data_IF_714174964091
#
_entry.id   IF_714174964091
#
_cell.length_a   1.000
_cell.length_b   1.000
_cell.length_c   1.000
_cell.angle_alpha   90.00
_cell.angle_beta   90.00
_cell.angle_gamma   90.00
#
_symmetry.space_group_name_H-M   'P 1'
#
loop_
_entity.id
_entity.type
_entity.pdbx_description
1 polymer ?
#
# COMPACT_ATOMS: atom_id res chain seq x y z
N UNK A 1 -86.98 64.22 -37.01
CA UNK A 1 -85.87 63.59 -37.26
C UNK A 1 -84.30 64.04 -36.27
N UNK A 2 -84.22 65.01 -35.35
CA UNK A 2 -83.11 65.62 -34.58
C UNK A 2 -83.18 64.07 -33.13
N UNK A 3 -84.79 63.96 -33.04
CA UNK A 3 -84.65 62.77 -32.03
C UNK A 3 -84.55 61.01 -32.56
N UNK A 4 -84.76 60.70 -33.31
CA UNK A 4 -84.03 59.59 -34.20
C UNK A 4 -82.91 59.57 -34.39
N UNK A 5 -82.17 60.49 -34.56
CA UNK A 5 -80.80 60.33 -34.90
C UNK A 5 -80.34 60.27 -33.10
N UNK A 6 -81.20 60.78 -32.43
CA UNK A 6 -80.91 60.70 -31.05
C UNK A 6 -80.45 59.43 -30.41
N UNK A 7 -81.54 58.73 -30.52
CA UNK A 7 -81.34 57.07 -30.15
C UNK A 7 -81.07 56.30 -30.92
N UNK A 8 -80.67 56.45 -32.15
CA UNK A 8 -79.62 55.76 -33.00
C UNK A 8 -78.31 55.65 -32.20
N UNK A 9 -78.16 57.17 -31.96
CA UNK A 9 -76.77 57.37 -31.34
C UNK A 9 -76.14 56.69 -30.07
N UNK A 10 -77.71 56.85 -29.56
CA UNK A 10 -77.67 56.13 -28.03
C UNK A 10 -77.63 54.43 -28.00
N UNK A 11 -78.30 54.10 -29.11
CA UNK A 11 -78.19 52.57 -29.55
C UNK A 11 -77.23 52.21 -29.87
N UNK A 12 -76.16 52.76 -30.40
CA UNK A 12 -74.68 52.33 -30.77
C UNK A 12 -73.87 52.30 -29.73
N UNK A 13 -74.17 53.45 -28.87
CA UNK A 13 -73.27 53.76 -27.47
C UNK A 13 -73.67 52.26 -26.77
N UNK A 14 -74.49 51.87 -26.49
CA UNK A 14 -75.29 50.98 -25.81
C UNK A 14 -74.35 49.48 -26.07
N UNK A 15 -74.85 49.45 -27.77
CA UNK A 15 -73.92 48.47 -28.40
C UNK A 15 -72.69 48.58 -27.78
N UNK A 16 -71.71 48.87 -28.36
CA UNK A 16 -70.58 49.22 -27.95
C UNK A 16 -70.58 49.52 -26.95
N UNK A 17 -71.12 50.06 -25.66
CA UNK A 17 -70.97 49.30 -24.41
C UNK A 17 -71.27 48.04 -23.82
N UNK A 18 -72.15 47.46 -24.62
CA UNK A 18 -71.98 46.43 -24.10
C UNK A 18 -71.09 45.33 -24.75
N UNK A 19 -70.71 45.43 -26.18
CA UNK A 19 -69.54 44.87 -26.93
C UNK A 19 -68.17 44.87 -25.42
N UNK A 20 -68.12 46.20 -24.67
CA UNK A 20 -67.09 46.21 -24.09
C UNK A 20 -66.84 45.63 -22.92
N UNK A 21 -68.56 45.44 -22.41
CA UNK A 21 -68.69 44.38 -20.92
C UNK A 21 -68.72 42.97 -21.21
N UNK A 22 -68.74 42.28 -22.78
CA UNK A 22 -68.79 41.05 -22.66
C UNK A 22 -67.19 40.68 -23.08
N UNK A 23 -66.67 41.68 -23.48
CA UNK A 23 -65.09 41.77 -23.99
C UNK A 23 -64.24 41.71 -22.63
N UNK A 24 -64.58 42.84 -21.68
CA UNK A 24 -64.14 42.81 -20.03
C UNK A 24 -64.62 41.44 -19.45
N UNK A 25 -65.56 40.76 -19.26
CA UNK A 25 -66.27 39.44 -19.07
C UNK A 25 -65.26 38.25 -19.51
N UNK A 26 -64.67 37.95 -20.92
CA UNK A 26 -63.85 37.19 -21.00
C UNK A 26 -62.80 37.14 -20.85
N UNK A 27 -62.21 38.48 -20.39
CA UNK A 27 -61.05 38.55 -20.25
C UNK A 27 -60.73 38.21 -18.95
N UNK A 28 -61.83 38.73 -17.94
CA UNK A 28 -61.77 38.26 -16.76
C UNK A 28 -61.61 36.47 -16.55
N UNK A 29 -62.75 36.48 -17.20
CA UNK A 29 -62.42 34.48 -16.95
C UNK A 29 -61.15 33.88 -17.50
N UNK A 30 -60.68 34.36 -18.59
CA UNK A 30 -59.20 33.57 -18.84
C UNK A 30 -58.46 34.47 -18.23
N UNK A 31 -58.02 35.56 -17.25
CA UNK A 31 -57.34 35.48 -15.93
C UNK A 31 -57.60 34.57 -15.04
N UNK A 32 -58.39 34.26 -14.77
CA UNK A 32 -59.39 33.27 -13.71
C UNK A 32 -58.74 32.22 -13.87
N UNK A 33 -58.74 31.58 -15.14
CA UNK A 33 -58.25 29.86 -15.52
C UNK A 33 -56.87 30.36 -15.62
N UNK A 34 -56.18 31.16 -16.00
CA UNK A 34 -54.63 31.73 -15.77
C UNK A 34 -54.10 31.22 -14.65
N UNK A 35 -54.91 32.41 -13.22
CA UNK A 35 -54.64 32.21 -12.12
C UNK A 35 -54.73 30.93 -11.37
N UNK A 36 -55.75 30.11 -11.72
CA UNK A 36 -56.19 28.93 -11.67
C UNK A 36 -55.17 27.45 -11.72
N UNK A 37 -54.77 27.90 -12.62
CA UNK A 37 -53.48 27.05 -13.64
C UNK A 37 -52.11 27.22 -12.73
N UNK A 38 -51.88 28.84 -12.60
CA UNK A 38 -50.75 29.00 -12.05
C UNK A 38 -50.24 28.35 -10.40
N UNK A 39 -51.59 28.44 -9.99
CA UNK A 39 -51.92 28.36 -8.25
C UNK A 39 -51.79 26.29 -8.19
N UNK A 40 -52.24 25.94 -9.40
CA UNK A 40 -52.02 24.31 -9.19
C UNK A 40 -50.75 23.55 -9.67
N UNK A 41 -49.86 24.52 -10.52
CA UNK A 41 -48.37 24.86 -10.94
C UNK A 41 -47.33 25.01 -9.35
N UNK A 42 -47.84 26.09 -9.04
CA UNK A 42 -47.20 26.28 -7.50
C UNK A 42 -47.58 25.54 -6.71
N UNK A 43 -48.63 24.69 -6.58
CA UNK A 43 -48.38 23.54 -5.57
C UNK A 43 -47.73 22.54 -5.31
N UNK A 44 -47.75 22.02 -7.28
CA UNK A 44 -46.81 21.31 -7.68
C UNK A 44 -45.59 21.41 -7.29
N UNK A 45 -45.08 22.26 -7.43
CA UNK A 45 -43.65 22.67 -7.26
C UNK A 45 -43.18 22.86 -5.72
N UNK A 46 -43.86 23.09 -4.72
CA UNK A 46 -43.69 23.18 -3.11
C UNK A 46 -43.47 21.52 -3.31
N UNK A 47 -44.70 20.53 -3.71
CA UNK A 47 -44.62 19.13 -3.55
C UNK A 47 -43.13 18.68 -3.72
N UNK A 48 -42.41 19.26 -4.94
CA UNK A 48 -41.27 18.87 -5.58
C UNK A 48 -40.31 19.24 -4.35
N UNK A 49 -40.38 20.16 -4.19
CA UNK A 49 -39.76 21.19 -3.36
C UNK A 49 -39.24 20.34 -2.39
N UNK A 50 -40.31 19.94 -1.59
CA UNK A 50 -40.35 19.12 0.15
C UNK A 50 -39.89 17.88 -0.19
N UNK A 51 -40.44 17.04 -1.44
CA UNK A 51 -39.20 15.86 -1.47
C UNK A 51 -38.23 15.76 -1.78
N UNK A 52 -37.49 17.04 -2.82
CA UNK A 52 -36.43 17.15 -2.44
C UNK A 52 -35.41 17.86 -1.51
N UNK A 53 -36.07 17.94 -0.49
CA UNK A 53 -35.15 18.72 1.11
C UNK A 53 -35.28 17.33 2.05
N UNK A 54 -36.15 16.81 1.67
CA UNK A 54 -36.38 15.13 2.65
C UNK A 54 -35.04 14.45 2.08
N UNK A 55 -34.73 14.54 0.78
CA UNK A 55 -33.63 13.37 -0.17
C UNK A 55 -32.46 13.92 -0.04
N UNK A 56 -32.61 15.68 0.36
CA UNK A 56 -31.11 16.38 0.75
C UNK A 56 -30.86 15.74 2.21
N UNK A 57 -31.46 15.54 3.17
CA UNK A 57 -31.50 15.48 4.76
C UNK A 57 -30.82 14.18 4.39
N UNK A 58 -31.26 12.79 3.92
CA UNK A 58 -31.20 11.59 4.15
C UNK A 58 -29.93 11.24 3.04
N UNK A 59 -29.36 12.26 1.94
CA UNK A 59 -28.19 12.14 1.84
C UNK A 59 -26.67 13.26 2.25
N UNK A 60 -27.50 13.59 3.31
CA UNK A 60 -26.59 14.28 4.17
C UNK A 60 -26.28 13.33 5.61
N UNK A 61 -27.03 12.87 5.97
CA UNK A 61 -27.16 11.38 6.81
C UNK A 61 -26.05 10.50 6.38
N UNK A 62 -26.29 9.94 4.97
CA UNK A 62 -25.54 9.15 4.59
C UNK A 62 -24.04 9.45 4.52
N UNK A 63 -24.01 10.91 3.97
CA UNK A 63 -22.45 11.55 3.85
C UNK A 63 -21.57 11.48 5.19
N UNK A 64 -22.55 12.25 6.61
CA UNK A 64 -22.08 11.63 7.38
C UNK A 64 -21.24 10.40 8.19
N UNK A 65 -22.18 9.28 7.75
CA UNK A 65 -21.93 8.14 8.00
C UNK A 65 -20.63 7.48 7.60
N UNK A 66 -20.36 7.60 5.99
CA UNK A 66 -19.81 7.31 5.05
C UNK A 66 -18.08 7.93 6.01
N UNK A 67 -18.34 9.39 6.09
CA UNK A 67 -16.89 9.80 6.69
C UNK A 67 -16.65 9.06 7.94
N UNK A 68 -17.44 9.28 8.84
CA UNK A 68 -17.23 8.09 9.93
C UNK A 68 -16.54 6.54 9.63
N UNK A 69 -17.27 5.69 8.83
CA UNK A 69 -16.64 5.01 8.28
C UNK A 69 -15.34 4.56 7.74
N UNK A 70 -15.00 6.00 6.73
CA UNK A 70 -13.64 6.07 6.15
C UNK A 70 -12.44 6.50 7.21
N UNK A 71 -12.80 7.59 8.40
CA UNK A 71 -12.38 7.45 9.29
C UNK A 71 -11.76 6.20 9.67
N UNK A 72 -12.47 5.60 10.76
CA UNK A 72 -12.38 4.24 10.85
C UNK A 72 -11.27 3.07 10.39
N UNK A 73 -11.72 3.38 8.61
CA UNK A 73 -10.95 2.00 7.96
C UNK A 73 -9.29 2.86 7.85
N UNK A 74 -9.10 4.34 7.81
CA UNK A 74 -8.11 5.09 7.90
C UNK A 74 -7.31 4.55 8.98
N UNK A 75 -7.50 5.03 10.04
CA UNK A 75 -7.45 3.78 11.29
C UNK A 75 -6.67 2.85 11.24
N UNK A 76 -7.26 1.46 10.71
CA UNK A 76 -7.22 0.35 10.66
C UNK A 76 -6.11 0.66 9.43
N UNK A 77 -5.79 0.73 8.31
CA UNK A 77 -4.44 0.70 7.20
C UNK A 77 -3.33 1.44 8.04
N UNK A 78 -3.88 2.56 9.12
CA UNK A 78 -2.62 2.72 9.88
C UNK A 78 -1.99 2.13 11.07
N UNK A 79 -2.76 1.29 11.41
CA UNK A 79 -1.96 0.33 12.27
C UNK A 79 -1.67 -1.22 12.01
N UNK A 80 -2.34 -1.36 10.52
CA UNK A 80 -1.92 -2.46 9.90
C UNK A 80 -0.51 -2.29 9.06
N UNK A 81 -0.47 -1.36 8.63
CA UNK A 81 1.05 -0.76 8.16
C UNK A 81 2.26 -0.90 8.87
N UNK A 82 1.80 -0.21 10.53
CA UNK A 82 2.91 -0.22 10.90
C UNK A 82 2.99 -1.44 11.59
N UNK A 83 2.33 -2.30 11.90
CA UNK A 83 2.24 -3.68 12.33
C UNK A 83 3.34 -4.90 10.90
N UNK A 84 2.62 -4.44 9.90
CA UNK A 84 3.48 -5.09 9.05
C UNK A 84 4.97 -4.46 8.75
N UNK A 85 5.01 -3.42 8.67
CA UNK A 85 6.29 -2.78 9.14
C UNK A 85 7.71 -3.31 10.61
N UNK A 86 6.64 -3.43 11.26
CA UNK A 86 7.72 -4.14 12.56
C UNK A 86 7.66 -5.75 12.08
N UNK A 87 6.98 -6.40 11.45
CA UNK A 87 6.79 -7.98 11.54
C UNK A 87 8.29 -8.15 9.85
N UNK A 88 8.23 -7.19 9.18
CA UNK A 88 9.29 -6.90 8.23
C UNK A 88 11.04 -7.03 8.44
N UNK A 89 10.91 -5.97 9.63
CA UNK A 89 11.96 -5.93 10.40
C UNK A 89 12.44 -6.66 11.34
N UNK A 90 11.30 -7.57 12.02
CA UNK A 90 12.21 -8.98 12.53
C UNK A 90 12.29 -9.93 11.93
N UNK A 91 11.64 -10.13 10.74
CA UNK A 91 11.96 -11.04 9.51
C UNK A 91 13.11 -10.50 9.06
N UNK A 92 13.76 -9.23 8.80
CA UNK A 92 14.83 -9.11 8.49
C UNK A 92 16.06 -9.54 9.25
N UNK A 93 15.95 -9.31 10.96
CA UNK A 93 16.84 -9.45 11.50
C UNK A 93 17.10 -11.19 11.92
N UNK A 94 15.65 -11.69 11.44
CA UNK A 94 15.81 -13.10 11.85
C UNK A 94 16.37 -13.73 10.86
N UNK A 95 16.38 -13.18 9.25
CA UNK A 95 17.14 -13.77 8.03
C UNK A 95 18.58 -13.37 8.25
N UNK A 96 19.13 -12.22 8.47
CA UNK A 96 20.37 -12.38 9.02
C UNK A 96 20.94 -13.25 10.14
N UNK A 97 20.36 -13.08 11.21
CA UNK A 97 21.06 -14.17 12.05
C UNK A 97 21.12 -15.44 11.22
N UNK A 98 20.54 -15.81 10.53
CA UNK A 98 20.23 -17.55 10.24
C UNK A 98 21.14 -17.54 9.03
N UNK A 99 21.18 -16.97 8.54
CA UNK A 99 21.90 -16.65 7.10
C UNK A 99 23.60 -15.93 7.76
N UNK A 100 24.11 -15.93 8.47
CA UNK A 100 25.38 -15.28 9.11
C UNK A 100 25.99 -16.98 9.17
N UNK A 101 27.43 -16.41 8.59
CA UNK A 101 28.79 -17.35 8.18
C UNK A 101 29.57 -16.71 9.09
N UNK A 102 30.84 -17.65 9.17
CA UNK A 102 31.65 -17.04 9.97
C UNK A 102 33.13 -17.91 9.37
N UNK A 103 34.02 -16.80 8.19
CA UNK A 103 35.32 -17.60 7.77
C UNK A 103 36.77 -17.21 8.03
N UNK A 104 37.63 -17.79 8.83
CA UNK A 104 38.43 -17.42 9.23
C UNK A 104 39.51 -18.03 8.21
N UNK A 105 40.97 -17.74 7.29
CA UNK A 105 41.87 -18.44 6.94
C UNK A 105 43.19 -17.59 7.23
N UNK A 106 43.70 -18.58 8.03
CA UNK A 106 45.51 -18.24 8.40
C UNK A 106 46.39 -19.74 8.96
N UNK A 107 47.28 -19.34 9.02
CA UNK A 107 48.70 -20.33 9.42
C UNK A 107 47.97 -20.71 10.82
N UNK A 108 48.91 -22.15 10.81
CA UNK A 108 48.15 -22.58 12.23
C UNK A 108 48.77 -22.05 13.16
N UNK A 109 50.00 -21.32 13.21
CA UNK A 109 50.62 -20.07 14.64
C UNK A 109 49.26 -19.03 14.79
N UNK A 110 48.63 -18.70 13.50
CA UNK A 110 47.83 -17.77 13.77
C UNK A 110 46.89 -17.99 14.60
N UNK A 111 46.09 -19.19 13.90
CA UNK A 111 44.67 -20.32 14.54
C UNK A 111 45.42 -20.36 16.48
N UNK A 112 46.19 -20.58 16.54
CA UNK A 112 45.90 -21.17 18.10
C UNK A 112 46.71 -19.76 18.50
N UNK A 113 47.48 -18.54 18.22
CA UNK A 113 47.17 -17.43 18.59
C UNK A 113 45.88 -16.85 19.01
N UNK A 114 45.38 -17.12 18.34
CA UNK A 114 43.48 -16.52 18.00
C UNK A 114 42.32 -17.76 18.77
N UNK A 115 43.14 -18.65 19.40
CA UNK A 115 42.67 -19.48 20.36
C UNK A 115 41.71 -20.49 19.93
N UNK A 116 41.40 -20.58 18.41
CA UNK A 116 40.97 -21.16 17.24
C UNK A 116 41.06 -22.72 17.29
N UNK A 117 42.54 -22.81 17.79
CA UNK A 117 43.38 -24.32 17.40
C UNK A 117 43.75 -24.47 18.86
N UNK A 118 43.34 -25.79 19.68
CA UNK A 118 44.10 -26.59 20.88
C UNK A 118 44.51 -27.73 20.76
N UNK A 119 45.28 -27.56 21.50
CA UNK A 119 46.10 -29.50 21.24
C UNK A 119 45.80 -30.53 19.77
N UNK A 120 46.00 -29.40 18.24
CA UNK A 120 46.17 -29.55 17.19
C UNK A 120 44.38 -29.39 16.53
N UNK A 121 43.43 -29.43 16.96
CA UNK A 121 42.11 -29.68 16.71
C UNK A 121 41.32 -28.25 17.25
N UNK A 122 40.60 -28.25 16.16
CA UNK A 122 39.47 -26.75 16.20
C UNK A 122 38.81 -26.66 17.43
N UNK A 123 38.55 -26.21 17.55
CA UNK A 123 38.00 -25.87 19.16
C UNK A 123 36.40 -25.44 19.36
N UNK A 124 35.32 -26.16 19.84
CA UNK A 124 33.91 -26.13 19.51
C UNK A 124 33.21 -24.79 19.63
N UNK A 125 32.22 -24.76 18.16
CA UNK A 125 31.57 -23.34 17.28
C UNK A 125 31.08 -22.65 18.84
N UNK A 126 30.52 -23.55 19.43
CA UNK A 126 30.29 -22.86 20.83
C UNK A 126 31.10 -21.86 21.68
N UNK A 127 32.35 -22.27 21.26
CA UNK A 127 33.53 -21.30 22.34
C UNK A 127 34.28 -20.35 21.37
N UNK A 128 33.74 -20.71 19.77
CA UNK A 128 34.76 -19.45 19.21
C UNK A 128 33.67 -18.62 19.05
N UNK A 129 35.48 -17.54 19.08
CA UNK A 129 34.86 -15.86 18.71
C UNK A 129 34.55 -15.06 18.30
N UNK A 130 33.23 -15.18 17.37
CA UNK A 130 32.70 -14.49 16.63
C UNK A 130 33.46 -13.27 15.96
N UNK A 131 34.08 -12.28 16.43
CA UNK A 131 34.82 -11.58 16.60
C UNK A 131 35.68 -11.28 15.22
N UNK A 132 36.81 -12.96 15.48
CA UNK A 132 37.83 -13.13 14.99
C UNK A 132 38.12 -13.45 13.53
N UNK A 133 36.67 -13.87 13.16
CA UNK A 133 35.76 -13.84 11.55
C UNK A 133 35.85 -12.61 10.38
N UNK A 134 35.41 -13.04 9.89
CA UNK A 134 35.04 -12.47 8.66
C UNK A 134 33.58 -12.88 8.76
N UNK A 135 32.48 -11.97 8.84
CA UNK A 135 31.04 -12.45 8.53
C UNK A 135 30.90 -12.44 7.10
N UNK A 136 29.93 -13.68 6.89
CA UNK A 136 29.37 -13.58 5.49
C UNK A 136 28.38 -13.68 5.40
N UNK A 137 27.10 -13.61 4.26
CA UNK A 137 25.81 -14.18 3.89
C UNK A 137 25.72 -15.43 3.34
N UNK A 138 25.92 -16.38 3.60
CA UNK A 138 25.99 -17.84 3.62
C UNK A 138 24.93 -18.23 2.55
N UNK A 139 23.81 -17.78 2.05
CA UNK A 139 23.37 -17.63 0.73
C UNK A 139 23.76 -16.62 -0.75
N UNK A 140 24.90 -15.90 -0.30
CA UNK A 140 25.19 -15.37 -1.33
C UNK A 140 26.71 -15.62 -1.61
N UNK A 141 27.24 -16.19 -0.63
CA UNK A 141 28.80 -16.44 -0.57
C UNK A 141 29.14 -17.57 -1.38
N UNK A 142 30.12 -17.48 -2.42
CA UNK A 142 30.00 -18.86 -3.18
C UNK A 142 31.35 -19.02 -2.98
N UNK A 143 32.57 -18.26 -3.25
CA UNK A 143 34.37 -18.68 -3.32
C UNK A 143 34.94 -17.71 -2.75
N UNK A 144 36.29 -18.29 -2.37
CA UNK A 144 36.98 -17.55 -1.85
C UNK A 144 38.23 -17.63 -2.38
N UNK A 145 39.47 -16.99 -2.35
CA UNK A 145 40.92 -16.58 -3.31
C UNK A 145 41.38 -16.32 -1.64
N UNK A 146 42.97 -17.57 -1.32
CA UNK A 146 43.59 -17.66 -0.89
C UNK A 146 44.76 -18.19 -0.91
N UNK A 147 45.73 -17.67 -0.27
CA UNK A 147 47.31 -18.16 -0.82
C UNK A 147 47.46 -19.58 0.35
N UNK A 148 48.24 -20.46 -0.14
CA UNK A 148 48.64 -20.83 1.38
C UNK A 148 49.61 -22.21 0.64
N UNK A 149 50.41 -23.06 1.40
CA UNK A 149 51.61 -24.04 0.86
C UNK A 149 50.59 -25.13 0.87
N UNK A 150 49.83 -26.09 1.72
CA UNK A 150 48.97 -27.12 1.68
C UNK A 150 47.45 -26.78 2.54
N UNK A 151 46.73 -26.20 1.96
CA UNK A 151 45.41 -26.00 2.35
C UNK A 151 44.44 -26.76 3.35
N UNK A 152 43.88 -26.71 4.39
CA UNK A 152 42.94 -27.49 5.14
C UNK A 152 41.90 -27.19 5.78
N UNK A 153 40.62 -27.24 5.21
CA UNK A 153 39.35 -26.70 5.96
C UNK A 153 39.59 -27.72 7.44
N UNK A 154 39.71 -27.18 8.72
CA UNK A 154 39.30 -27.50 9.90
C UNK A 154 37.91 -28.01 10.00
N UNK A 155 37.37 -27.20 9.70
CA UNK A 155 35.86 -27.61 9.93
C UNK A 155 35.08 -28.77 9.28
N UNK A 156 34.06 -29.01 10.06
CA UNK A 156 33.28 -30.24 9.66
C UNK A 156 32.68 -29.55 8.53
N UNK A 157 32.67 -30.17 7.07
CA UNK A 157 32.17 -29.67 5.68
C UNK A 157 32.25 -31.11 4.92
N UNK A 158 30.70 -31.09 4.53
CA UNK A 158 30.57 -32.27 3.30
C UNK A 158 31.71 -32.08 2.11
N UNK A 159 32.62 -33.17 2.22
CA UNK A 159 33.56 -32.84 1.03
C UNK A 159 32.82 -32.45 -0.45
N UNK A 160 31.91 -33.15 -0.44
CA UNK A 160 30.60 -33.05 -1.90
C UNK A 160 30.51 -31.78 -2.04
N UNK A 161 30.08 -30.49 -0.95
CA UNK A 161 29.81 -29.36 -1.31
C UNK A 161 30.34 -28.94 -1.81
N UNK A 162 32.09 -28.74 -1.74
CA UNK A 162 32.67 -27.51 -2.12
C UNK A 162 34.02 -28.29 -3.28
N UNK A 163 34.77 -27.52 -3.55
CA UNK A 163 35.76 -27.96 -4.57
C UNK A 163 37.04 -26.56 -3.86
N UNK A 164 38.30 -27.25 -4.03
CA UNK A 164 39.29 -26.24 -4.05
C UNK A 164 40.12 -26.41 -5.04
N UNK A 165 40.48 -25.30 -5.68
CA UNK A 165 41.33 -25.28 -7.13
C UNK A 165 42.44 -24.54 -6.97
N UNK A 166 43.68 -24.64 -7.56
CA UNK A 166 44.50 -24.15 -7.85
C UNK A 166 45.17 -23.19 -8.94
N UNK A 167 44.78 -22.21 -8.80
CA UNK A 167 45.62 -21.23 -10.08
C UNK A 167 46.76 -21.04 -10.16
N UNK A 168 47.69 -21.73 -9.57
CA UNK A 168 49.29 -21.73 -9.17
C UNK A 168 49.47 -20.66 -8.60
N UNK A 169 51.25 -20.50 -8.36
CA UNK A 169 51.80 -20.65 -7.42
C UNK A 169 51.36 -20.10 -5.59
N UNK A 170 50.77 -21.65 -5.58
CA UNK A 170 50.16 -21.41 -3.92
C UNK A 170 49.13 -20.62 -3.76
N UNK A 171 48.16 -20.15 -5.01
CA UNK A 171 46.96 -19.49 -4.94
C UNK A 171 46.18 -20.77 -4.87
N UNK A 172 45.16 -20.81 -4.34
CA UNK A 172 44.10 -21.72 -4.02
C UNK A 172 42.72 -20.74 -4.22
N UNK A 173 41.44 -21.37 -4.30
CA UNK A 173 40.36 -20.69 -4.81
C UNK A 173 39.16 -21.94 -4.04
N UNK A 174 38.61 -21.84 -3.21
CA UNK A 174 37.47 -22.70 -2.50
C UNK A 174 36.34 -22.21 -3.26
N UNK A 175 35.42 -22.77 -3.91
CA UNK A 175 33.93 -22.83 -4.79
C UNK A 175 32.91 -23.15 -4.05
N UNK A 176 31.87 -22.84 -3.33
CA UNK A 176 30.93 -23.72 -2.76
C UNK A 176 30.21 -24.05 -4.16
N UNK A 177 30.11 -25.72 -4.12
CA UNK A 177 28.84 -25.55 -4.74
C UNK A 177 27.36 -25.58 -4.74
N UNK A 178 27.27 -26.65 -3.79
CA UNK A 178 26.05 -26.56 -2.32
C UNK A 178 26.17 -25.76 -1.20
N UNK A 179 25.46 -24.72 -1.12
CA UNK A 179 25.37 -23.78 0.28
C UNK A 179 25.17 -24.22 1.53
N UNK A 180 23.48 -24.69 0.70
CA UNK A 180 22.90 -25.80 2.06
C UNK A 180 23.47 -27.15 2.99
N UNK A 181 24.56 -27.77 2.06
CA UNK A 181 25.25 -28.60 2.18
C UNK A 181 26.97 -28.31 3.09
N UNK A 182 26.81 -27.09 2.40
CA UNK A 182 28.43 -26.95 3.25
C UNK A 182 27.89 -26.16 4.16
N UNK A 183 26.91 -25.22 4.42
CA UNK A 183 27.01 -24.63 5.71
C UNK A 183 25.51 -25.51 6.82
N UNK A 184 25.79 -27.03 6.26
CA UNK A 184 24.96 -27.68 7.00
C UNK A 184 25.08 -28.24 8.40
N UNK A 185 26.35 -28.30 8.61
CA UNK A 185 26.83 -28.75 10.03
C UNK A 185 27.26 -27.75 10.86
N UNK A 186 28.04 -27.06 10.27
CA UNK A 186 28.52 -25.59 10.95
C UNK A 186 28.54 -24.19 10.21
N UNK A 187 28.42 -23.24 11.19
CA UNK A 187 28.18 -21.98 10.02
C UNK A 187 29.80 -20.94 10.19
N UNK A 188 30.44 -21.75 10.70
CA UNK A 188 32.20 -21.58 10.25
C UNK A 188 32.81 -22.44 9.78
N UNK A 189 33.62 -21.56 8.92
CA UNK A 189 34.93 -22.04 8.15
C UNK A 189 35.72 -21.78 8.49
N UNK A 190 36.83 -22.76 9.12
CA UNK A 190 38.42 -22.25 8.98
C UNK A 190 39.22 -22.93 8.00
N UNK A 191 39.90 -22.26 7.14
CA UNK A 191 41.09 -22.66 6.60
C UNK A 191 42.39 -22.25 6.84
N UNK A 192 43.25 -23.83 7.10
CA UNK A 192 44.81 -23.54 7.93
C UNK A 192 45.34 -23.24 6.24
N UNK A 193 46.73 -22.85 6.03
CA UNK A 193 47.32 -22.01 4.82
C UNK A 193 47.89 -22.66 4.84
N UNK A 194 48.79 -23.94 6.26
CA UNK A 194 50.38 -24.11 5.98
C UNK A 194 50.46 -25.75 6.22
#
# INVERSE_FOLDING_TARGET
>A
KKQDEKIKQLEKQLSESNDSNAQSLSLISHLKEQLNAKNILIAQLKEELEKKNVNIARLQELVESQKLTINSQTETISELNQRTKRQDEALAKQDAILNNGYVLIGSKEDLKRKGILKKGKIVPDAILDRSKFAKINIREWREINFTAKRPRILTSTPSSSYEITTTGNRNFTLTVKNPSDFWSISTYLVIQTD
#
